data_IF_386545151499
#
_entry.id   IF_386545151499
#
_cell.length_a   1.000
_cell.length_b   1.000
_cell.length_c   1.000
_cell.angle_alpha   90.00
_cell.angle_beta   90.00
_cell.angle_gamma   90.00
#
_symmetry.space_group_name_H-M   'P 1'
#
loop_
_entity.id
_entity.type
_entity.pdbx_description
1 polymer ?
#
# COMPACT_ATOMS: atom_id res chain seq x y z
N UNK A 1 37.89 27.50 -3.27
CA UNK A 1 36.62 26.92 -3.24
C UNK A 1 36.44 25.62 -3.57
N UNK A 2 36.43 24.89 -3.09
CA UNK A 2 36.26 23.39 -3.89
C UNK A 2 34.45 22.56 -4.48
N UNK A 3 34.61 22.60 -5.72
CA UNK A 3 33.40 22.29 -5.93
C UNK A 3 33.08 20.43 -5.46
N UNK A 4 32.23 20.59 -4.43
CA UNK A 4 31.91 19.13 -3.99
C UNK A 4 30.54 19.52 -3.92
N UNK A 5 29.42 20.02 -5.16
CA UNK A 5 28.26 19.23 -5.18
C UNK A 5 28.11 18.04 -6.03
N UNK A 6 29.06 17.36 -6.05
CA UNK A 6 28.27 16.24 -7.26
C UNK A 6 28.80 14.97 -6.54
N UNK A 7 27.62 15.10 -5.19
CA UNK A 7 26.75 13.60 -4.95
C UNK A 7 25.66 13.88 -4.76
N UNK A 8 24.76 14.09 -5.89
CA UNK A 8 23.44 13.99 -6.04
C UNK A 8 23.49 12.37 -6.49
N UNK A 9 23.73 11.76 -5.34
CA UNK A 9 23.59 9.85 -5.61
C UNK A 9 21.70 10.13 -6.15
N UNK A 10 21.39 9.81 -7.18
CA UNK A 10 20.21 9.36 -7.49
C UNK A 10 19.63 8.34 -6.64
N UNK A 11 19.50 8.90 -5.38
CA UNK A 11 18.18 7.90 -4.88
C UNK A 11 17.07 8.51 -4.68
N UNK A 12 16.34 7.70 -5.46
CA UNK A 12 14.59 8.30 -5.71
C UNK A 12 14.16 8.19 -3.78
N UNK A 13 14.77 8.41 -3.05
CA UNK A 13 14.12 8.52 -2.07
C UNK A 13 13.09 9.20 -1.26
N UNK A 14 11.86 8.70 -1.14
CA UNK A 14 10.66 9.33 -0.59
C UNK A 14 11.18 10.45 0.90
N UNK A 15 10.36 11.18 0.45
CA UNK A 15 10.95 12.89 0.27
C UNK A 15 11.32 13.19 1.77
N UNK A 16 10.19 12.42 2.93
CA UNK A 16 10.53 12.19 4.61
C UNK A 16 12.06 11.85 4.45
N UNK A 17 12.28 10.42 3.71
CA UNK A 17 13.44 10.00 4.19
C UNK A 17 14.95 10.60 4.64
N UNK A 18 14.98 11.64 2.97
CA UNK A 18 15.90 12.32 2.26
C UNK A 18 16.00 13.60 3.37
N UNK A 19 15.30 14.08 4.47
CA UNK A 19 15.94 15.06 5.24
C UNK A 19 16.11 14.32 6.32
N UNK A 20 15.60 13.26 6.93
CA UNK A 20 16.45 12.18 7.82
C UNK A 20 18.03 11.56 7.43
N UNK A 21 18.17 11.49 6.42
CA UNK A 21 19.10 11.37 5.50
C UNK A 21 19.96 12.74 5.54
N UNK A 22 20.24 13.67 5.36
CA UNK A 22 20.75 14.96 5.57
C UNK A 22 20.92 15.35 6.61
N UNK A 23 19.84 15.52 7.91
CA UNK A 23 20.42 15.96 9.02
C UNK A 23 20.93 14.66 9.01
N UNK A 24 21.39 13.57 9.98
CA UNK A 24 21.55 12.46 9.95
C UNK A 24 23.92 13.16 9.17
N UNK A 25 23.79 13.16 7.91
CA UNK A 25 25.14 13.56 7.53
C UNK A 25 25.70 14.92 7.66
N UNK A 26 24.78 15.46 8.10
CA UNK A 26 25.51 17.24 8.80
C UNK A 26 25.81 17.05 10.11
N UNK A 27 25.13 15.89 10.82
CA UNK A 27 25.80 16.20 12.66
C UNK A 27 26.58 14.63 12.61
N UNK A 28 26.66 13.89 11.93
CA UNK A 28 27.02 12.29 12.14
C UNK A 28 27.92 11.55 10.87
N UNK A 29 28.75 11.09 10.80
CA UNK A 29 29.32 10.66 9.87
C UNK A 29 28.27 9.06 10.10
N UNK A 30 27.49 8.86 9.10
CA UNK A 30 26.94 7.52 9.31
C UNK A 30 26.94 6.50 8.98
N UNK A 31 27.02 5.51 9.58
CA UNK A 31 27.70 3.89 9.71
C UNK A 31 27.04 3.30 8.87
N UNK A 32 28.06 2.13 7.99
CA UNK A 32 26.99 1.83 6.58
C UNK A 32 25.66 1.07 7.23
N UNK A 33 25.59 0.76 8.48
CA UNK A 33 24.48 -0.43 9.11
C UNK A 33 23.20 0.89 9.52
N UNK A 34 23.79 2.66 9.54
CA UNK A 34 22.74 3.24 9.55
C UNK A 34 22.18 3.39 8.03
N UNK A 35 23.10 3.41 7.11
CA UNK A 35 23.19 3.54 5.59
C UNK A 35 21.84 2.82 5.40
N UNK A 36 22.03 1.42 5.65
CA UNK A 36 21.35 0.31 5.56
C UNK A 36 20.03 0.15 5.83
N UNK A 37 19.82 0.03 7.60
CA UNK A 37 18.64 0.65 7.80
C UNK A 37 17.76 1.70 7.27
N UNK A 38 18.60 2.78 6.99
CA UNK A 38 17.64 3.93 6.49
C UNK A 38 17.20 3.12 4.70
N UNK A 39 17.51 2.35 4.45
CA UNK A 39 17.62 2.29 2.79
C UNK A 39 16.11 0.96 2.61
N UNK A 40 16.24 0.67 3.84
CA UNK A 40 15.38 -0.70 4.01
C UNK A 40 14.45 0.07 4.38
N UNK A 41 14.16 1.38 5.65
CA UNK A 41 12.89 1.83 5.97
C UNK A 41 12.07 2.73 4.62
N UNK A 42 13.40 3.19 3.66
CA UNK A 42 12.95 3.75 2.57
C UNK A 42 11.67 3.06 1.68
N UNK A 43 12.57 2.02 1.59
CA UNK A 43 11.73 0.76 0.37
C UNK A 43 10.68 0.45 1.15
N UNK A 44 10.43 0.27 2.72
CA UNK A 44 9.14 -0.06 3.16
C UNK A 44 7.88 1.07 3.37
N UNK A 45 8.23 1.90 3.17
CA UNK A 45 7.50 3.11 3.56
C UNK A 45 6.90 3.22 1.93
N UNK A 46 7.99 3.67 0.81
CA UNK A 46 7.39 3.28 -0.71
C UNK A 46 6.47 2.35 -0.80
N UNK A 47 6.38 0.51 -0.64
CA UNK A 47 5.66 -0.46 -0.17
C UNK A 47 4.22 -0.23 0.39
N UNK A 48 4.66 0.60 1.47
CA UNK A 48 3.75 0.63 2.08
C UNK A 48 2.46 2.52 1.56
N UNK A 49 2.76 3.40 0.44
CA UNK A 49 2.51 4.14 0.13
C UNK A 49 1.57 3.15 -1.16
N UNK A 50 2.43 2.67 -1.91
CA UNK A 50 1.95 1.57 -3.14
C UNK A 50 0.53 0.67 -2.20
N UNK A 51 0.69 0.70 -1.62
CA UNK A 51 -0.77 -0.18 -0.78
C UNK A 51 -1.65 0.46 -0.25
N UNK A 52 -1.40 1.56 -0.18
CA UNK A 52 -2.15 2.94 0.46
C UNK A 52 -3.25 3.17 -0.54
N UNK A 53 -1.97 3.78 -1.64
CA UNK A 53 -2.73 3.90 -3.06
C UNK A 53 -3.94 2.78 -3.67
N UNK A 54 -3.72 2.17 -3.54
CA UNK A 54 -4.02 0.72 -4.11
C UNK A 54 -5.73 0.37 -2.95
N UNK A 55 -5.58 0.88 -1.68
CA UNK A 55 -6.84 0.84 -1.00
C UNK A 55 -7.50 1.77 -1.18
N UNK A 56 -6.73 2.95 -1.49
CA UNK A 56 -7.92 4.41 -1.48
C UNK A 56 -8.57 3.83 -3.66
N UNK A 57 -7.81 3.39 -4.10
CA UNK A 57 -8.47 3.01 -5.34
C UNK A 57 -9.61 2.07 -5.05
N UNK A 58 -9.87 1.25 -3.78
CA UNK A 58 -10.68 0.12 -3.86
C UNK A 58 -11.62 1.15 -3.21
N UNK A 59 -11.68 2.33 -2.16
CA UNK A 59 -12.38 2.80 -1.92
C UNK A 59 -13.53 3.38 -2.96
N UNK A 60 -12.81 4.13 -3.97
CA UNK A 60 -13.40 4.66 -5.35
C UNK A 60 -14.41 3.98 -5.98
N UNK A 61 -14.37 2.49 -5.78
CA UNK A 61 -15.03 1.64 -6.38
C UNK A 61 -16.54 0.84 -5.54
N UNK A 62 -16.12 0.68 -4.26
CA UNK A 62 -16.97 0.49 -3.50
C UNK A 62 -18.66 1.59 -3.38
N UNK A 63 -19.45 1.13 -2.96
CA UNK A 63 -20.63 1.52 -2.84
C UNK A 63 -20.53 2.71 -1.71
N UNK A 64 -21.43 3.94 -1.69
CA UNK A 64 -21.14 5.17 -1.13
C UNK A 64 -20.23 5.80 -0.83
N UNK A 65 -19.21 5.24 -1.68
CA UNK A 65 -17.70 6.12 -1.73
C UNK A 65 -17.86 7.72 -1.81
N UNK A 66 -18.78 8.36 -2.43
CA UNK A 66 -19.28 9.86 -2.45
C UNK A 66 -19.64 10.24 -1.40
N UNK A 67 -19.99 9.70 -0.20
CA UNK A 67 -20.69 10.24 0.74
C UNK A 67 -19.54 11.12 1.48
N UNK A 68 -19.55 12.29 2.52
CA UNK A 68 -18.41 13.01 3.45
C UNK A 68 -17.98 11.99 4.45
N UNK A 69 -18.87 10.94 4.51
CA UNK A 69 -18.54 10.14 5.50
C UNK A 69 -17.22 8.45 4.74
N UNK A 70 -17.31 8.73 3.73
CA UNK A 70 -16.56 7.57 3.03
C UNK A 70 -15.26 7.60 3.12
N UNK A 71 -14.75 9.14 3.08
CA UNK A 71 -13.28 9.91 3.54
C UNK A 71 -13.04 9.59 5.25
N UNK A 72 -13.82 9.58 5.94
CA UNK A 72 -13.76 8.37 7.10
C UNK A 72 -13.57 7.22 7.37
N UNK A 73 -13.71 6.42 6.53
CA UNK A 73 -13.40 5.58 6.72
C UNK A 73 -11.95 4.37 6.81
N UNK A 74 -11.88 3.74 8.13
CA UNK A 74 -10.73 3.10 8.60
C UNK A 74 -10.69 1.50 7.36
N UNK A 75 -9.26 1.45 7.40
CA UNK A 75 -8.74 0.27 6.50
C UNK A 75 -9.45 -0.84 6.82
N UNK A 76 -10.02 -1.39 8.22
CA UNK A 76 -10.28 -2.29 8.30
C UNK A 76 -11.94 -2.52 7.88
N UNK A 77 -12.54 -1.19 8.20
CA UNK A 77 -13.96 -0.90 7.45
C UNK A 77 -14.04 -1.22 5.84
N UNK A 78 -12.97 -0.82 5.07
CA UNK A 78 -12.80 -0.37 3.61
C UNK A 78 -12.71 -1.77 3.79
N UNK A 79 -12.30 -2.78 4.08
CA UNK A 79 -11.90 -4.25 3.39
C UNK A 79 -13.22 -5.02 4.08
N UNK A 80 -13.88 -4.63 5.09
CA UNK A 80 -15.22 -5.34 5.12
C UNK A 80 -16.19 -4.86 4.59
N UNK A 81 -16.23 -3.61 4.19
CA UNK A 81 -17.09 -3.16 3.59
C UNK A 81 -17.17 -3.87 2.23
N UNK A 82 -15.77 -4.12 1.34
CA UNK A 82 -15.59 -4.52 -0.18
C UNK A 82 -16.17 -5.71 -0.11
N UNK A 83 -15.44 -6.54 1.17
CA UNK A 83 -15.90 -8.39 1.06
C UNK A 83 -17.52 -8.56 0.98
N UNK A 84 -18.18 -7.59 1.87
CA UNK A 84 -19.79 -7.77 2.25
C UNK A 84 -20.04 -7.41 0.87
N UNK A 85 -19.97 -6.03 0.01
CA UNK A 85 -20.41 -5.69 -1.26
C UNK A 85 -19.69 -6.95 -2.07
N UNK A 86 -19.47 -6.98 -2.66
CA UNK A 86 -18.90 -8.17 -3.41
C UNK A 86 -19.87 -9.31 -3.06
N UNK A 87 -20.03 -10.21 -2.00
CA UNK A 87 -20.73 -11.15 -1.59
C UNK A 87 -22.31 -10.78 -1.61
N UNK A 88 -22.68 -9.52 -1.64
CA UNK A 88 -23.99 -9.31 -2.13
C UNK A 88 -24.44 -9.08 -3.41
N UNK A 89 -23.38 -8.53 -4.39
CA UNK A 89 -23.33 -7.92 -5.40
C UNK A 89 -22.90 -9.06 -6.67
N UNK A 90 -22.48 -10.25 -6.20
CA UNK A 90 -21.69 -10.96 -6.76
C UNK A 90 -22.67 -12.23 -6.28
N UNK A 91 -24.16 -12.64 -5.77
CA UNK A 91 -24.03 -14.05 -5.63
C UNK A 91 -23.87 -15.47 -5.40
N UNK A 92 -23.85 -14.94 -6.97
CA UNK A 92 -23.47 -16.55 -8.11
C UNK A 92 -21.54 -16.97 -7.85
N UNK A 93 -21.23 -15.71 -7.56
CA UNK A 93 -19.64 -16.04 -7.22
C UNK A 93 -19.60 -16.37 -6.25
N UNK A 94 -20.23 -17.08 -5.13
CA UNK A 94 -20.13 -17.68 -3.50
C UNK A 94 -19.31 -18.91 -4.06
N UNK A 95 -17.84 -18.75 -3.49
CA UNK A 95 -17.47 -19.87 -3.60
C UNK A 95 -17.91 -20.12 -2.16
N UNK A 96 -18.50 -21.35 -2.38
CA UNK A 96 -18.71 -22.28 -1.14
C UNK A 96 -17.52 -22.47 -0.44
N UNK A 97 -17.23 -21.90 0.98
CA UNK A 97 -16.59 -22.40 2.14
C UNK A 97 -16.91 -23.75 2.26
N UNK A 98 -16.30 -24.98 2.06
CA UNK A 98 -15.81 -26.12 1.87
C UNK A 98 -14.50 -25.91 2.58
N UNK A 99 -14.26 -27.14 3.72
CA UNK A 99 -12.79 -26.84 4.37
C UNK A 99 -11.83 -26.66 3.31
N UNK A 100 -10.47 -25.71 2.96
CA UNK A 100 -9.18 -25.91 2.76
C UNK A 100 -9.19 -26.00 1.54
N UNK A 101 -9.82 -26.12 0.37
CA UNK A 101 -9.40 -26.73 -0.78
C UNK A 101 -10.50 -25.90 -2.05
N UNK A 102 -9.42 -24.77 -2.65
CA UNK A 102 -10.70 -24.10 -3.71
C UNK A 102 -10.56 -25.24 -4.35
N UNK A 103 -11.38 -25.25 -5.31
CA UNK A 103 -12.14 -25.72 -6.43
C UNK A 103 -13.03 -24.89 -7.11
N UNK A 104 -13.00 -24.54 -8.21
CA UNK A 104 -13.88 -23.69 -9.23
C UNK A 104 -15.04 -24.89 -9.54
N UNK A 105 -15.95 -24.04 -8.41
CA UNK A 105 -17.12 -24.33 -9.02
C UNK A 105 -17.98 -24.62 -10.10
N UNK A 106 -17.99 -24.39 -11.39
CA UNK A 106 -18.23 -24.23 -12.97
C UNK A 106 -19.86 -24.81 -12.69
N UNK A 107 -20.72 -24.08 -12.35
CA UNK A 107 -21.97 -24.69 -12.61
C UNK A 107 -21.94 -23.64 -13.78
N UNK A 108 -21.81 -23.86 -14.94
CA UNK A 108 -22.48 -23.30 -16.06
C UNK A 108 -23.53 -24.45 -16.07
N UNK A 109 -24.98 -23.88 -16.22
CA UNK A 109 -26.05 -24.62 -16.17
C UNK A 109 -26.29 -23.58 -17.57
N UNK A 110 -25.80 -23.38 -18.85
CA UNK A 110 -27.17 -22.97 -19.91
C UNK A 110 -27.40 -24.67 -20.72
N UNK A 111 -28.37 -24.63 -21.18
CA UNK A 111 -29.36 -25.81 -21.73
C UNK A 111 -29.78 -26.76 -20.43
#
# INVERSE_FOLDING_TARGET
MKFKFSLLVKVKLCDSCSLDYIRRKMFDEPSEQSVLRMSINSRERKRMHDLNDALDELRQCLPYSQSASSRKMSKINTLLLASNWYAVTFPSLKFDEHDGSVTPSAKLSYC
#
